data_IF_577431544029
#
_entry.id   IF_577431544029
#
_cell.length_a   1.000
_cell.length_b   1.000
_cell.length_c   1.000
_cell.angle_alpha   90.00
_cell.angle_beta   90.00
_cell.angle_gamma   90.00
#
_symmetry.space_group_name_H-M   'P 1'
#
loop_
_entity.id
_entity.type
_entity.pdbx_description
1 polymer ?
#
# COMPACT_ATOMS: atom_id res chain seq x y z
N UNK A 1 12.50 20.69 18.18
CA UNK A 1 13.06 19.37 17.51
C UNK A 1 13.92 20.58 16.31
N UNK A 2 15.51 20.16 16.69
CA UNK A 2 16.80 20.88 16.00
C UNK A 2 16.75 20.65 14.55
N UNK A 3 16.72 21.78 14.09
CA UNK A 3 17.19 21.83 12.67
C UNK A 3 17.92 20.75 11.94
N UNK A 4 19.24 19.95 12.81
CA UNK A 4 20.13 18.91 12.93
C UNK A 4 19.39 17.65 12.11
N UNK A 5 17.90 17.13 12.37
CA UNK A 5 17.74 16.07 11.94
C UNK A 5 17.07 16.29 10.86
N UNK A 6 16.62 17.39 9.98
CA UNK A 6 15.87 17.47 8.86
C UNK A 6 17.20 17.44 7.73
N UNK A 7 18.60 18.15 8.22
CA UNK A 7 19.93 17.92 7.86
C UNK A 7 20.49 16.53 7.50
N UNK A 8 20.38 15.60 8.41
CA UNK A 8 20.52 13.95 8.23
C UNK A 8 19.65 13.31 7.66
N UNK A 9 18.09 13.94 7.40
CA UNK A 9 17.76 13.10 6.46
C UNK A 9 17.46 13.56 5.13
N UNK A 10 18.34 14.58 4.95
CA UNK A 10 18.51 15.14 3.21
C UNK A 10 20.25 14.92 3.11
N UNK A 11 20.58 14.16 3.48
CA UNK A 11 22.25 13.84 3.10
C UNK A 11 21.85 12.39 3.27
N UNK A 12 21.30 11.65 3.76
CA UNK A 12 21.44 10.44 2.39
C UNK A 12 21.08 10.44 1.46
N UNK A 13 20.27 11.22 0.43
CA UNK A 13 19.67 10.95 -0.96
C UNK A 13 20.55 12.02 -1.63
N UNK A 14 21.98 11.97 -1.56
CA UNK A 14 22.89 13.01 -2.57
C UNK A 14 22.13 11.45 -3.80
N UNK A 15 21.21 12.27 -4.95
CA UNK A 15 21.13 11.03 -6.58
C UNK A 15 22.13 11.22 -7.06
N UNK A 16 22.90 10.83 -7.47
CA UNK A 16 24.12 10.83 -8.70
C UNK A 16 23.29 11.62 -9.71
N UNK A 17 23.54 12.55 -10.58
CA UNK A 17 23.48 13.21 -11.67
C UNK A 17 23.37 11.92 -13.03
N UNK A 18 22.70 10.46 -12.73
CA UNK A 18 22.33 9.81 -13.63
C UNK A 18 21.09 10.06 -14.58
N UNK A 19 21.56 9.89 -15.93
CA UNK A 19 20.29 10.14 -16.64
C UNK A 19 19.61 8.70 -16.89
N UNK A 20 19.19 8.12 -15.79
CA UNK A 20 19.14 6.56 -15.74
C UNK A 20 18.82 5.74 -14.50
N UNK A 21 17.17 5.14 -14.76
CA UNK A 21 16.69 4.39 -13.14
C UNK A 21 18.05 2.84 -13.59
N UNK A 22 18.67 2.59 -12.33
CA UNK A 22 18.86 1.01 -12.61
C UNK A 22 17.81 0.25 -11.82
N UNK A 23 17.88 -0.53 -11.56
CA UNK A 23 16.82 -1.63 -10.65
C UNK A 23 17.81 -2.83 -10.92
N UNK A 24 18.51 -3.24 -9.52
CA UNK A 24 18.69 -4.14 -8.87
C UNK A 24 17.99 -5.58 -8.06
N UNK A 25 18.64 -6.67 -8.50
CA UNK A 25 17.83 -8.13 -7.74
C UNK A 25 18.34 -7.90 -6.72
N UNK A 26 17.71 -7.91 -5.41
CA UNK A 26 17.87 -7.87 -4.18
C UNK A 26 18.54 -9.53 -3.70
N UNK A 27 18.30 -10.43 -4.36
CA UNK A 27 19.07 -11.58 -4.32
C UNK A 27 20.33 -11.67 -4.17
N UNK A 28 20.81 -10.90 -5.08
CA UNK A 28 22.34 -10.94 -5.48
C UNK A 28 22.75 -9.85 -5.47
N UNK A 29 22.21 -8.63 -4.81
CA UNK A 29 22.67 -7.17 -5.00
C UNK A 29 23.22 -6.82 -6.15
N UNK A 30 23.02 -7.46 -7.71
CA UNK A 30 23.58 -7.44 -9.19
C UNK A 30 22.24 -6.15 -10.27
N UNK A 31 22.82 -5.54 -10.59
CA UNK A 31 22.02 -4.86 -11.95
C UNK A 31 21.08 -5.60 -12.33
N UNK A 32 19.93 -5.56 -12.93
CA UNK A 32 19.60 -6.28 -13.73
C UNK A 32 19.20 -5.18 -15.02
N UNK A 33 18.52 -4.05 -14.94
CA UNK A 33 17.89 -3.34 -16.29
C UNK A 33 18.42 -1.95 -15.60
N UNK A 34 18.85 -1.24 -17.17
CA UNK A 34 18.93 0.43 -16.79
C UNK A 34 17.61 1.33 -17.93
N UNK A 35 17.29 2.44 -17.39
CA UNK A 35 15.72 2.39 -17.80
C UNK A 35 16.38 4.28 -17.97
N UNK A 36 16.20 4.93 -19.27
CA UNK A 36 16.54 6.43 -19.42
C UNK A 36 15.56 7.11 -18.94
N UNK A 37 15.80 8.12 -17.62
CA UNK A 37 15.46 8.98 -17.17
C UNK A 37 14.18 9.94 -18.37
N UNK A 38 12.94 10.36 -18.11
CA UNK A 38 12.63 11.50 -19.12
C UNK A 38 12.79 13.02 -18.64
N UNK A 39 13.58 13.72 -19.90
CA UNK A 39 13.45 14.72 -19.68
C UNK A 39 12.36 15.69 -19.18
N UNK A 40 12.74 17.32 -18.67
CA UNK A 40 11.54 17.65 -18.07
C UNK A 40 10.46 18.32 -19.01
N UNK A 41 10.86 18.56 -20.43
CA UNK A 41 10.11 18.36 -21.58
C UNK A 41 9.41 17.03 -21.63
N UNK A 42 9.87 16.39 -21.88
CA UNK A 42 9.12 14.65 -22.11
C UNK A 42 8.10 14.57 -20.78
N UNK A 43 8.52 15.02 -20.04
CA UNK A 43 7.65 14.91 -18.75
C UNK A 43 5.91 15.82 -18.74
N UNK A 44 6.65 17.11 -19.10
CA UNK A 44 6.05 17.97 -19.36
C UNK A 44 4.33 17.51 -20.63
N UNK A 45 5.36 17.02 -21.51
CA UNK A 45 4.63 16.78 -22.80
C UNK A 45 3.72 15.49 -22.71
N UNK A 46 3.99 14.47 -21.72
CA UNK A 46 3.14 13.32 -21.15
C UNK A 46 1.75 13.60 -20.46
N UNK A 47 2.21 14.98 -19.19
CA UNK A 47 0.94 15.33 -18.97
C UNK A 47 -0.14 16.11 -20.19
N UNK A 48 0.28 16.40 -20.76
CA UNK A 48 0.15 17.11 -21.99
C UNK A 48 -0.68 15.74 -22.77
N UNK A 49 -0.32 15.20 -23.28
CA UNK A 49 -0.85 13.91 -24.04
C UNK A 49 -1.93 13.16 -23.39
N UNK A 50 -1.71 12.90 -21.78
CA UNK A 50 -2.73 12.25 -21.28
C UNK A 50 -3.63 12.81 -21.08
N UNK A 51 -3.83 14.50 -20.78
CA UNK A 51 -4.84 15.27 -20.86
C UNK A 51 -5.77 15.58 -21.53
N UNK A 52 -4.85 15.48 -23.09
CA UNK A 52 -5.71 15.28 -24.34
C UNK A 52 -6.25 14.17 -24.53
N UNK A 53 -5.79 12.88 -23.69
CA UNK A 53 -6.59 11.82 -24.10
C UNK A 53 -7.68 11.69 -23.06
N UNK A 54 -8.01 11.83 -21.95
CA UNK A 54 -8.81 12.56 -21.18
C UNK A 54 -10.05 13.10 -21.73
N UNK A 55 -9.94 14.31 -22.59
CA UNK A 55 -10.60 15.16 -23.40
C UNK A 55 -11.70 14.00 -23.80
N UNK A 56 -11.15 13.05 -24.80
CA UNK A 56 -11.92 11.82 -25.26
C UNK A 56 -12.82 10.87 -24.33
N UNK A 57 -11.50 10.30 -23.33
CA UNK A 57 -12.07 9.43 -22.42
C UNK A 57 -13.51 9.51 -21.60
N UNK A 58 -13.27 11.01 -21.12
CA UNK A 58 -14.63 11.40 -20.61
C UNK A 58 -16.02 11.72 -21.35
N UNK A 59 -15.64 11.58 -22.79
CA UNK A 59 -17.12 10.94 -23.23
C UNK A 59 -17.48 9.81 -23.32
N UNK A 60 -17.03 9.11 -23.18
CA UNK A 60 -17.53 7.34 -23.18
C UNK A 60 -18.32 7.10 -22.10
N UNK A 61 -19.20 6.18 -22.44
CA UNK A 61 -20.18 6.15 -21.27
C UNK A 61 -19.80 4.76 -20.34
N UNK A 62 -20.40 4.98 -19.22
CA UNK A 62 -19.83 3.86 -17.78
C UNK A 62 -19.57 2.43 -18.30
N UNK A 63 -20.87 2.16 -18.82
CA UNK A 63 -20.26 0.62 -19.68
C UNK A 63 -19.30 0.52 -20.20
N UNK A 64 -19.24 1.65 -21.30
CA UNK A 64 -18.08 1.60 -22.17
C UNK A 64 -16.67 1.19 -21.51
N UNK A 65 -16.36 2.10 -20.22
CA UNK A 65 -15.05 2.23 -19.60
C UNK A 65 -15.03 1.17 -19.06
N UNK A 66 -16.12 0.04 -18.17
CA UNK A 66 -15.93 -0.95 -17.47
C UNK A 66 -15.89 -1.91 -18.43
N UNK A 67 -16.26 -1.97 -19.89
CA UNK A 67 -15.79 -3.18 -21.05
C UNK A 67 -13.74 -2.96 -21.11
N UNK A 68 -13.27 -1.43 -21.17
CA UNK A 68 -11.78 -1.61 -21.31
C UNK A 68 -11.63 -2.18 -19.99
N UNK A 69 -11.87 -1.89 -18.93
CA UNK A 69 -11.80 -2.28 -17.19
C UNK A 69 -11.73 -3.73 -17.09
N UNK A 70 -12.43 -4.14 -17.67
CA UNK A 70 -12.60 -5.90 -17.95
C UNK A 70 -11.60 -6.39 -18.99
N UNK A 71 -11.12 -5.92 -19.99
CA UNK A 71 -9.83 -6.30 -21.11
C UNK A 71 -8.78 -6.11 -20.01
N UNK A 72 -8.76 -5.17 -18.77
CA UNK A 72 -7.35 -4.67 -18.73
C UNK A 72 -7.46 -5.79 -17.72
N UNK A 73 -8.21 -6.50 -16.99
CA UNK A 73 -8.27 -8.06 -16.57
C UNK A 73 -7.68 -9.15 -17.19
N UNK A 74 -8.19 -9.11 -18.65
CA UNK A 74 -7.72 -10.02 -19.13
C UNK A 74 -6.77 -10.21 -19.51
N UNK A 75 -5.82 -8.81 -20.18
CA UNK A 75 -5.03 -8.87 -20.15
C UNK A 75 -3.96 -9.21 -19.08
N UNK A 76 -4.20 -8.26 -17.71
CA UNK A 76 -3.13 -8.86 -16.90
C UNK A 76 -2.75 -10.68 -16.23
N UNK A 77 -3.80 -11.10 -16.59
CA UNK A 77 -4.43 -12.60 -16.51
C UNK A 77 -3.22 -13.18 -17.40
N UNK A 78 -3.23 -12.67 -18.87
CA UNK A 78 -2.16 -13.20 -19.88
C UNK A 78 -0.87 -12.95 -19.77
N UNK A 79 -0.41 -11.91 -19.12
CA UNK A 79 0.85 -11.22 -18.64
C UNK A 79 1.34 -12.12 -17.16
N UNK A 80 0.29 -12.80 -16.23
CA UNK A 80 0.85 -13.10 -14.91
C UNK A 80 2.31 -13.80 -14.84
N UNK A 81 2.81 -14.62 -15.70
CA UNK A 81 3.85 -14.53 -15.44
C UNK A 81 5.10 -14.27 -15.90
N UNK A 82 5.19 -13.28 -16.61
CA UNK A 82 5.77 -12.19 -16.74
C UNK A 82 6.25 -10.98 -15.88
N UNK A 83 4.87 -10.51 -14.97
CA UNK A 83 4.70 -9.85 -13.65
C UNK A 83 5.49 -10.76 -12.84
N UNK A 84 4.80 -11.34 -12.73
CA UNK A 84 5.36 -12.29 -11.51
C UNK A 84 7.06 -12.78 -11.86
N UNK A 85 7.28 -12.94 -12.50
CA UNK A 85 9.20 -12.77 -12.38
C UNK A 85 9.63 -11.47 -12.61
N UNK A 86 9.14 -10.78 -12.63
CA UNK A 86 9.33 -8.91 -12.28
C UNK A 86 9.80 -8.75 -11.05
N UNK A 87 8.41 -9.22 -10.09
CA UNK A 87 7.99 -8.73 -9.15
C UNK A 87 9.29 -9.82 -8.55
N UNK A 88 9.47 -11.16 -8.91
CA UNK A 88 10.26 -11.83 -7.48
C UNK A 88 11.94 -11.08 -7.74
N UNK A 89 11.92 -10.49 -9.05
CA UNK A 89 13.54 -10.02 -9.56
C UNK A 89 13.92 -8.56 -8.91
N UNK A 90 12.99 -7.79 -9.15
CA UNK A 90 13.05 -6.40 -8.69
C UNK A 90 12.76 -6.09 -7.32
N UNK A 91 12.36 -7.44 -6.81
CA UNK A 91 12.16 -6.38 -5.35
C UNK A 91 11.73 -8.24 -4.21
N UNK A 92 12.13 -9.29 -5.09
CA UNK A 92 12.49 -10.42 -3.90
C UNK A 92 11.53 -10.72 -3.62
N UNK A 93 9.84 -10.36 -3.93
CA UNK A 93 8.64 -11.53 -3.85
C UNK A 93 8.69 -12.87 -4.16
N UNK A 94 8.22 -13.72 -3.28
CA UNK A 94 7.64 -15.30 -3.57
C UNK A 94 7.22 -15.14 -4.50
N UNK A 95 7.16 -15.79 -5.63
CA UNK A 95 6.84 -16.70 -7.16
C UNK A 95 5.34 -16.42 -6.54
N UNK A 96 5.23 -17.52 -5.79
CA UNK A 96 3.39 -17.73 -5.27
C UNK A 96 2.71 -16.70 -4.95
N UNK A 97 3.24 -15.47 -4.37
CA UNK A 97 2.61 -14.21 -3.76
C UNK A 97 2.48 -13.57 -4.85
N UNK A 98 3.61 -13.43 -5.85
CA UNK A 98 3.36 -12.76 -7.19
C UNK A 98 1.98 -13.05 -7.51
N UNK A 99 1.75 -14.54 -7.94
CA UNK A 99 0.84 -14.78 -8.88
C UNK A 99 -0.21 -14.38 -7.51
N UNK A 100 -0.70 -14.74 -6.53
CA UNK A 100 -1.54 -13.88 -5.55
C UNK A 100 -1.80 -12.36 -6.05
N UNK A 101 -1.07 -11.80 -5.56
CA UNK A 101 -1.28 -10.13 -6.22
C UNK A 101 -1.52 -10.10 -7.81
N UNK A 102 -1.31 -10.54 -8.76
CA UNK A 102 -1.92 -10.57 -9.91
C UNK A 102 -3.39 -10.95 -10.12
N UNK A 103 -3.55 -12.19 -9.27
CA UNK A 103 -4.98 -12.57 -9.12
C UNK A 103 -5.60 -11.45 -8.55
N UNK A 104 -5.51 -10.88 -7.31
CA UNK A 104 -5.81 -9.59 -6.86
C UNK A 104 -6.62 -8.65 -7.81
N UNK A 105 -5.49 -7.69 -8.90
CA UNK A 105 -5.44 -7.34 -9.53
C UNK A 105 -6.70 -7.33 -10.48
N UNK A 106 -6.96 -8.81 -10.86
CA UNK A 106 -7.49 -8.94 -12.10
C UNK A 106 -8.94 -9.10 -11.01
N UNK A 107 -9.30 -9.69 -10.24
CA UNK A 107 -10.27 -9.39 -9.03
C UNK A 107 -10.71 -7.56 -9.12
N UNK A 108 -9.44 -7.11 -8.86
CA UNK A 108 -10.19 -5.15 -8.42
C UNK A 108 -11.20 -4.95 -9.54
N UNK A 109 -10.27 -5.49 -11.16
CA UNK A 109 -10.82 -5.11 -12.51
C UNK A 109 -12.34 -5.41 -12.96
N UNK A 110 -12.77 -6.84 -11.97
CA UNK A 110 -13.94 -7.48 -12.56
C UNK A 110 -14.78 -6.67 -11.68
N UNK A 111 -14.26 -6.27 -10.18
CA UNK A 111 -14.96 -5.91 -9.38
C UNK A 111 -15.93 -4.37 -9.61
N UNK A 112 -14.60 -3.66 -10.28
CA UNK A 112 -14.42 -1.96 -10.97
C UNK A 112 -15.21 -2.24 -12.00
N UNK A 113 -15.59 -2.79 -13.16
CA UNK A 113 -16.10 -3.04 -13.86
C UNK A 113 -18.00 -3.39 -13.78
N UNK A 114 -17.86 -4.48 -13.03
CA UNK A 114 -19.40 -5.02 -12.23
C UNK A 114 -19.50 -3.56 -11.57
N UNK A 115 -19.01 -3.59 -10.49
CA UNK A 115 -20.08 -2.04 -9.80
C UNK A 115 -20.10 -0.96 -10.22
N UNK A 116 -19.24 -0.32 -10.81
CA UNK A 116 -18.50 1.45 -10.82
C UNK A 116 -19.66 2.12 -11.35
N UNK A 117 -20.08 1.25 -12.99
CA UNK A 117 -21.28 1.92 -13.22
C UNK A 117 -22.80 2.36 -12.50
N UNK A 118 -22.75 1.42 -11.28
CA UNK A 118 -24.12 2.22 -9.98
C UNK A 118 -23.73 2.66 -8.82
N UNK A 119 -22.09 2.48 -9.23
CA UNK A 119 -21.05 3.92 -8.06
C UNK A 119 -21.18 4.78 -8.64
N UNK A 120 -21.46 5.09 -9.82
CA UNK A 120 -20.92 6.31 -10.29
C UNK A 120 -22.20 6.86 -11.28
N UNK A 121 -23.61 6.47 -11.13
CA UNK A 121 -24.61 6.46 -11.42
C UNK A 121 -25.03 8.02 -11.49
N UNK A 122 -26.03 8.64 -11.84
CA UNK A 122 -26.53 9.83 -11.37
C UNK A 122 -27.64 9.53 -10.29
N UNK A 123 -27.97 10.74 -9.60
CA UNK A 123 -28.95 10.59 -8.28
C UNK A 123 -29.79 11.45 -8.72
N UNK A 124 -31.51 11.48 -9.05
CA UNK A 124 -32.33 12.23 -8.99
C UNK A 124 -32.95 12.54 -7.73
N UNK A 125 -33.02 13.75 -7.26
CA UNK A 125 -33.81 14.35 -5.85
C UNK A 125 -35.13 14.85 -6.29
N UNK A 126 -36.22 15.52 -5.44
CA UNK A 126 -36.98 16.26 -5.50
C UNK A 126 -36.52 17.16 -4.61
N UNK A 127 -36.45 18.40 -5.11
CA UNK A 127 -35.96 19.63 -4.20
C UNK A 127 -37.26 20.16 -3.03
N UNK A 128 -37.16 20.93 -2.03
CA UNK A 128 -38.05 21.40 -1.38
C UNK A 128 -39.60 22.42 -1.94
N UNK A 129 -39.12 22.93 -3.14
CA UNK A 129 -40.15 23.72 -3.44
C UNK A 129 -40.95 22.73 -4.75
N UNK A 130 -40.66 21.28 -4.94
CA UNK A 130 -41.47 20.84 -5.87
C UNK A 130 -40.15 20.27 -6.49
N UNK A 131 -38.71 21.63 -7.21
CA UNK A 131 -38.35 21.34 -8.53
C UNK A 131 -37.15 19.77 -8.43
N UNK A 132 -36.60 19.89 -9.71
CA UNK A 132 -35.83 18.27 -9.78
C UNK A 132 -34.13 19.06 -9.62
N UNK A 133 -33.30 18.04 -8.99
CA UNK A 133 -32.17 17.72 -8.47
C UNK A 133 -31.45 17.07 -9.25
N UNK A 134 -30.32 16.59 -9.57
CA UNK A 134 -29.52 15.81 -10.19
C UNK A 134 -28.44 15.85 -9.56
N UNK A 135 -27.97 14.69 -8.94
CA UNK A 135 -26.25 14.88 -8.77
C UNK A 135 -25.81 13.82 -10.00
N UNK A 136 -24.35 14.15 -10.34
CA UNK A 136 -23.69 13.91 -11.51
C UNK A 136 -22.01 13.41 -10.86
N UNK A 137 -21.63 12.47 -11.40
CA UNK A 137 -20.14 11.76 -10.89
C UNK A 137 -19.71 12.36 -11.88
N UNK A 138 -18.97 13.45 -11.91
CA UNK A 138 -17.94 14.04 -13.47
C UNK A 138 -16.36 13.58 -13.10
N UNK A 139 -16.09 13.08 -13.76
CA UNK A 139 -14.46 12.80 -14.11
C UNK A 139 -13.92 14.52 -13.56
N UNK A 140 -12.81 14.74 -12.87
CA UNK A 140 -11.85 15.79 -12.92
C UNK A 140 -10.73 16.46 -13.72
N UNK A 141 -9.96 15.25 -14.17
CA UNK A 141 -8.74 15.35 -15.23
C UNK A 141 -8.06 14.93 -15.41
N UNK A 142 -6.61 14.78 -14.67
CA UNK A 142 -5.47 14.29 -15.00
C UNK A 142 -5.11 13.73 -13.27
N UNK A 143 -5.15 12.54 -13.21
CA UNK A 143 -4.29 11.98 -11.70
C UNK A 143 -3.21 11.53 -11.61
N UNK A 144 -2.54 11.86 -10.73
CA UNK A 144 -0.82 11.53 -10.64
C UNK A 144 -0.86 10.40 -9.71
N UNK A 145 -0.55 9.47 -9.64
CA UNK A 145 -0.12 8.08 -8.56
C UNK A 145 1.14 8.41 -8.66
N UNK A 146 1.84 8.34 -7.05
CA UNK A 146 3.18 7.77 -6.45
C UNK A 146 3.00 6.80 -5.86
N UNK A 147 3.42 5.55 -6.46
CA UNK A 147 3.50 4.50 -6.12
C UNK A 147 4.81 3.31 -5.32
N UNK A 148 4.59 2.73 -4.75
CA UNK A 148 5.61 2.03 -4.11
C UNK A 148 6.13 0.90 -4.70
N UNK A 149 6.98 0.01 -4.10
CA UNK A 149 7.35 -1.11 -4.86
C UNK A 149 6.94 -2.17 -4.17
N UNK A 150 6.30 -2.20 -2.97
CA UNK A 150 6.42 -3.04 -2.33
C UNK A 150 5.20 -4.74 -2.74
N UNK A 151 4.28 -4.06 -3.36
CA UNK A 151 3.25 -4.37 -4.34
C UNK A 151 3.42 -3.77 -5.99
N UNK A 152 3.98 -4.34 -6.83
CA UNK A 152 4.40 -3.44 -8.01
C UNK A 152 3.10 -3.82 -8.80
N UNK A 153 2.66 -4.13 -8.85
CA UNK A 153 1.04 -4.28 -10.03
C UNK A 153 0.09 -4.21 -9.27
N UNK A 154 -0.13 -4.20 -7.83
CA UNK A 154 -1.23 -3.97 -6.85
C UNK A 154 -1.82 -2.39 -6.55
N UNK A 155 -0.21 -1.74 -6.56
CA UNK A 155 -0.44 -0.44 -5.94
C UNK A 155 -0.79 0.70 -7.13
N UNK A 156 -0.68 0.15 -8.31
CA UNK A 156 -0.84 0.45 -9.51
C UNK A 156 -2.26 0.12 -10.28
N UNK A 157 -2.76 -0.74 -9.90
CA UNK A 157 -3.58 -1.28 -10.40
C UNK A 157 -4.54 -0.53 -9.20
N UNK A 158 -4.88 -0.78 -7.95
CA UNK A 158 -6.35 -0.32 -7.32
C UNK A 158 -6.30 1.08 -7.75
N UNK A 159 -5.46 2.32 -7.65
CA UNK A 159 -5.89 3.49 -7.83
C UNK A 159 -6.02 3.86 -9.06
N UNK A 160 -5.27 2.96 -10.56
CA UNK A 160 -5.57 3.86 -11.70
C UNK A 160 -6.76 3.11 -12.35
N UNK A 161 -7.42 1.90 -11.69
CA UNK A 161 -8.62 1.58 -12.08
C UNK A 161 -9.75 1.90 -12.00
N UNK A 162 -9.19 2.54 -10.81
CA UNK A 162 -10.61 3.19 -9.53
C UNK A 162 -10.86 4.62 -10.79
N UNK A 163 -9.70 5.31 -11.09
CA UNK A 163 -9.81 7.10 -12.07
C UNK A 163 -10.11 6.40 -13.22
N UNK A 164 -9.94 5.50 -14.22
CA UNK A 164 -9.75 4.96 -15.42
C UNK A 164 -11.54 4.98 -15.46
N UNK A 165 -12.15 4.35 -14.40
CA UNK A 165 -13.61 3.58 -14.25
C UNK A 165 -14.13 5.54 -14.28
N UNK A 166 -13.87 6.25 -13.34
CA UNK A 166 -14.11 7.54 -13.07
C UNK A 166 -14.33 8.11 -14.16
N UNK A 167 -13.74 8.23 -15.15
CA UNK A 167 -13.30 8.68 -16.52
C UNK A 167 -12.13 9.69 -16.49
N UNK A 168 -11.33 9.81 -15.33
CA UNK A 168 -10.61 10.09 -15.31
C UNK A 168 -9.14 9.61 -16.19
N UNK A 169 -7.81 10.56 -16.46
CA UNK A 169 -6.40 10.08 -17.27
C UNK A 169 -5.77 9.93 -16.18
N UNK A 170 -4.68 9.15 -16.27
CA UNK A 170 -3.60 8.47 -15.04
C UNK A 170 -2.44 8.87 -15.27
N UNK A 171 -1.50 9.37 -15.05
CA UNK A 171 0.05 9.26 -14.14
C UNK A 171 0.24 8.77 -13.41
N UNK A 172 1.36 7.86 -13.91
CA UNK A 172 1.89 7.05 -12.78
C UNK A 172 3.58 7.58 -12.50
N UNK A 173 3.96 7.78 -11.56
CA UNK A 173 5.32 7.81 -11.27
C UNK A 173 5.69 6.33 -10.23
N UNK A 174 6.26 5.39 -10.46
CA UNK A 174 6.75 4.20 -9.29
C UNK A 174 8.11 4.29 -8.68
N UNK A 175 7.99 3.56 -7.83
CA UNK A 175 9.22 3.18 -7.48
C UNK A 175 10.35 2.94 -8.49
N UNK A 176 11.64 3.36 -7.87
CA UNK A 176 12.51 3.15 -9.49
C UNK A 176 13.30 1.64 -9.63
N UNK A 177 12.78 0.82 -8.26
CA UNK A 177 13.53 -0.33 -8.40
C UNK A 177 12.63 -1.42 -8.46
N UNK A 178 11.38 -0.95 -9.25
CA UNK A 178 10.36 -1.65 -9.81
C UNK A 178 9.98 -1.43 -11.36
N UNK A 179 10.99 -0.05 -11.82
CA UNK A 179 10.59 0.22 -13.44
C UNK A 179 10.09 -0.63 -14.45
N UNK A 180 10.76 -2.00 -14.34
CA UNK A 180 10.08 -3.21 -15.47
C UNK A 180 8.64 -3.39 -15.40
N UNK A 181 8.40 -3.43 -14.18
CA UNK A 181 6.84 -3.58 -13.62
C UNK A 181 6.13 -2.30 -14.14
N UNK A 182 6.54 -1.40 -13.61
CA UNK A 182 5.81 -0.29 -14.26
C UNK A 182 5.29 -0.47 -15.80
N UNK A 183 6.51 -0.53 -16.28
CA UNK A 183 7.05 -0.36 -17.57
C UNK A 183 5.70 -1.75 -18.41
N UNK A 184 5.83 -2.85 -17.99
CA UNK A 184 5.19 -3.77 -18.24
C UNK A 184 3.54 -3.33 -18.00
N UNK A 185 3.44 -2.81 -17.06
CA UNK A 185 2.00 -2.48 -16.39
C UNK A 185 1.11 -1.48 -17.95
N UNK A 186 2.53 -0.47 -18.08
CA UNK A 186 1.93 0.57 -19.21
C UNK A 186 1.45 -0.39 -20.85
N UNK A 187 2.50 -1.40 -21.24
CA UNK A 187 1.84 -2.47 -22.37
C UNK A 187 0.87 -2.90 -21.94
N UNK A 188 0.70 -3.48 -21.12
CA UNK A 188 -0.68 -4.29 -20.34
C UNK A 188 -2.11 -3.58 -20.75
N UNK A 189 -2.09 -2.38 -20.33
CA UNK A 189 -3.18 -1.37 -20.24
C UNK A 189 -3.36 -1.13 -21.67
N UNK A 190 -1.83 -0.64 -22.53
CA UNK A 190 -1.82 -1.01 -23.77
C UNK A 190 -2.98 -1.78 -24.94
N UNK A 191 -2.33 -2.98 -25.02
CA UNK A 191 -3.06 -4.16 -25.11
C UNK A 191 -4.11 -4.63 -24.77
N UNK A 192 -4.80 -3.96 -23.94
CA UNK A 192 -6.64 -4.16 -23.56
C UNK A 192 -7.22 -3.15 -24.53
N UNK A 193 -6.64 -2.03 -25.54
CA UNK A 193 -7.09 -1.46 -26.58
C UNK A 193 -7.79 0.11 -25.64
N UNK A 194 -7.08 1.04 -24.77
CA UNK A 194 -7.34 1.72 -24.29
C UNK A 194 -6.97 2.48 -25.38
N UNK A 195 -7.61 4.32 -25.34
CA UNK A 195 -7.16 5.27 -25.46
C UNK A 195 -5.26 5.39 -25.32
N UNK A 196 -4.67 5.33 -26.74
CA UNK A 196 -3.28 6.23 -26.29
C UNK A 196 -2.95 6.61 -25.24
N UNK A 197 -1.90 7.47 -24.57
CA UNK A 197 -2.01 8.14 -23.14
C UNK A 197 -2.83 8.27 -21.84
N UNK A 198 -4.01 7.62 -22.10
CA UNK A 198 -4.75 7.51 -21.07
C UNK A 198 -4.68 7.28 -19.81
N UNK A 199 -3.17 6.48 -19.62
CA UNK A 199 -2.41 5.68 -18.92
C UNK A 199 -1.04 6.08 -19.26
N UNK A 200 -0.41 6.85 -18.49
CA UNK A 200 1.69 7.17 -18.78
C UNK A 200 2.36 6.87 -17.81
N UNK A 201 3.50 6.62 -18.11
CA UNK A 201 4.45 6.28 -17.11
C UNK A 201 5.42 6.87 -17.00
N UNK A 202 5.52 7.83 -16.15
CA UNK A 202 6.74 8.88 -16.15
C UNK A 202 8.04 8.03 -15.28
N UNK A 203 9.26 7.73 -16.07
CA UNK A 203 10.66 7.54 -15.43
C UNK A 203 11.56 9.13 -15.00
N UNK A 204 10.91 9.73 -14.01
CA UNK A 204 11.17 10.99 -13.63
C UNK A 204 11.79 11.50 -11.85
N UNK A 205 12.57 12.15 -11.49
CA UNK A 205 13.38 11.94 -10.14
C UNK A 205 11.76 12.70 -9.23
N UNK A 206 12.35 12.91 -8.08
CA UNK A 206 11.53 13.91 -7.01
C UNK A 206 11.60 14.93 -7.10
N UNK A 207 12.58 15.45 -8.13
CA UNK A 207 12.09 17.39 -8.51
C UNK A 207 11.29 17.32 -9.31
N UNK A 208 11.09 16.53 -10.33
CA UNK A 208 10.30 16.68 -11.83
C UNK A 208 9.07 16.28 -11.28
N UNK A 209 8.75 14.94 -10.18
CA UNK A 209 7.82 15.23 -9.33
C UNK A 209 6.73 16.15 -8.81
N UNK A 210 7.75 16.94 -8.51
CA UNK A 210 7.06 18.07 -7.99
C UNK A 210 6.91 19.41 -8.68
N UNK A 211 6.94 19.34 -10.32
CA UNK A 211 6.51 19.91 -11.34
C UNK A 211 5.01 19.65 -11.64
N UNK A 212 5.03 17.90 -11.61
CA UNK A 212 3.90 17.41 -12.05
C UNK A 212 2.87 17.72 -11.34
N UNK A 213 3.35 17.53 -9.64
CA UNK A 213 2.29 17.55 -8.59
C UNK A 213 1.14 19.38 -9.20
N UNK A 214 2.61 20.30 -9.21
CA UNK A 214 2.27 22.06 -9.52
C UNK A 214 1.74 22.30 -10.68
N UNK A 215 1.42 21.15 -11.47
CA UNK A 215 0.72 21.79 -13.22
C UNK A 215 -0.73 21.47 -13.09
N UNK A 216 -1.27 22.59 -13.58
CA UNK A 216 -2.67 22.70 -14.06
C UNK A 216 -3.43 21.85 -14.20
N UNK A 217 -3.28 21.40 -15.62
CA UNK A 217 -3.63 19.90 -15.89
C UNK A 217 -4.02 18.51 -14.80
N UNK A 218 -2.65 18.47 -14.22
CA UNK A 218 -2.90 17.61 -13.04
C UNK A 218 -4.10 17.90 -12.03
N UNK A 219 -4.87 17.52 -11.74
CA UNK A 219 -5.91 17.71 -10.65
C UNK A 219 -6.41 16.90 -9.36
N UNK A 220 -5.48 15.90 -9.50
CA UNK A 220 -5.91 15.04 -8.04
C UNK A 220 -4.62 14.33 -7.97
N UNK A 221 -3.92 13.90 -6.93
CA UNK A 221 -2.97 13.39 -6.13
C UNK A 221 -2.84 12.10 -5.43
N UNK A 222 -2.43 10.78 -5.62
CA UNK A 222 -2.63 9.76 -4.81
C UNK A 222 -1.37 9.31 -4.86
N UNK A 223 -0.56 9.55 -3.21
CA UNK A 223 0.23 8.63 -3.42
C UNK A 223 0.54 7.80 -2.02
N UNK A 224 1.10 6.42 -2.50
CA UNK A 224 1.28 5.01 -1.21
C UNK A 224 2.77 5.24 -0.85
N UNK A 225 3.09 5.57 0.49
CA UNK A 225 4.32 5.41 0.60
C UNK A 225 4.78 6.00 2.33
N UNK A 226 6.14 6.03 2.35
CA UNK A 226 6.07 6.88 4.25
C UNK A 226 5.67 7.98 4.03
N UNK A 227 5.48 8.27 5.70
CA UNK A 227 4.79 9.10 6.23
C UNK A 227 5.41 10.67 6.20
N UNK A 228 6.62 10.56 5.78
CA UNK A 228 7.73 11.52 5.61
C UNK A 228 7.35 11.91 4.07
N UNK A 229 7.28 10.99 2.99
CA UNK A 229 7.02 11.34 1.58
C UNK A 229 5.40 12.13 1.74
N UNK A 230 4.61 11.67 2.49
CA UNK A 230 2.95 11.72 2.58
C UNK A 230 2.88 13.39 3.24
N UNK A 231 3.82 13.52 3.83
CA UNK A 231 3.82 15.15 4.36
C UNK A 231 4.41 15.91 3.41
N UNK A 232 5.61 15.37 2.57
CA UNK A 232 5.87 16.37 1.85
C UNK A 232 4.45 17.19 0.18
N UNK A 233 4.24 15.37 -0.09
CA UNK A 233 2.97 15.61 -1.25
C UNK A 233 2.02 16.22 -0.91
N UNK A 234 1.59 16.06 0.29
CA UNK A 234 0.05 16.14 0.95
C UNK A 234 0.49 18.11 1.10
N UNK A 235 1.43 18.50 1.71
CA UNK A 235 1.90 20.11 1.56
C UNK A 235 2.02 20.27 0.10
N UNK A 236 2.48 19.57 -0.81
CA UNK A 236 2.66 20.89 -2.38
C UNK A 236 1.41 20.65 -3.09
N UNK A 237 0.38 19.49 -2.55
CA UNK A 237 -0.83 18.69 -3.35
C UNK A 237 -1.63 20.26 -2.44
N UNK A 238 -1.63 20.35 -1.41
CA UNK A 238 -2.18 21.66 -0.96
C UNK A 238 -2.27 22.99 -1.00
N UNK A 239 -1.07 23.09 -1.43
CA UNK A 239 -1.01 24.43 -2.01
C UNK A 239 -0.64 24.47 -2.96
N UNK A 240 -1.40 23.37 -4.25
CA UNK A 240 -2.11 23.51 -5.33
C UNK A 240 -3.18 23.66 -5.40
N UNK A 241 -3.83 23.33 -4.40
CA UNK A 241 -5.25 23.27 -4.06
C UNK A 241 -6.14 22.08 -5.07
N UNK A 242 -5.15 20.76 -4.97
CA UNK A 242 -5.67 19.11 -5.36
C UNK A 242 -6.01 18.74 -4.31
N UNK A 243 -6.88 17.97 -4.62
CA UNK A 243 -7.08 17.20 -3.96
C UNK A 243 -6.32 15.52 -3.87
N UNK A 244 -6.30 15.10 -1.96
CA UNK A 244 -5.00 13.80 -2.55
C UNK A 244 -5.78 12.82 -1.46
N UNK A 245 -5.09 11.96 -1.97
CA UNK A 245 -5.10 10.04 -1.34
C UNK A 245 -3.83 9.90 -1.37
N UNK A 246 -3.79 9.71 0.72
CA UNK A 246 -2.62 9.11 0.80
C UNK A 246 -2.81 7.41 1.63
N UNK A 247 -2.05 6.66 1.14
CA UNK A 247 -2.13 5.69 1.97
C UNK A 247 -0.36 5.45 2.63
N UNK A 248 -0.10 5.51 3.98
CA UNK A 248 0.88 5.38 4.38
C UNK A 248 1.32 4.84 5.36
N UNK A 249 1.88 4.78 6.09
CA UNK A 249 2.99 3.58 6.78
C UNK A 249 2.37 3.51 8.09
N UNK A 250 2.21 2.02 8.60
CA UNK A 250 1.36 1.41 9.81
C UNK A 250 2.45 0.83 10.64
N UNK A 251 1.61 0.57 12.63
CA UNK A 251 2.38 -0.50 12.92
C UNK A 251 0.95 -1.12 13.86
N UNK A 252 0.76 -1.82 13.24
CA UNK A 252 -0.50 -2.45 12.85
C UNK A 252 -0.61 -3.94 13.93
N UNK A 253 -1.49 -3.53 15.09
CA UNK A 253 -2.02 -4.64 16.36
C UNK A 253 -2.60 -5.19 16.11
N UNK A 254 -2.29 -6.45 16.56
CA UNK A 254 -2.63 -7.92 16.50
C UNK A 254 -3.21 -8.34 17.95
N UNK A 255 -3.99 -8.45 18.43
CA UNK A 255 -4.55 -8.59 19.90
C UNK A 255 -5.02 -9.92 19.95
N UNK A 256 -4.44 -10.64 21.05
CA UNK A 256 -4.74 -11.93 21.64
C UNK A 256 -5.22 -12.42 22.84
N UNK A 257 -6.67 -12.18 22.99
CA UNK A 257 -6.99 -12.36 24.04
C UNK A 257 -6.95 -13.31 24.95
N UNK A 258 -8.07 -13.08 25.91
CA UNK A 258 -7.85 -14.07 27.17
C UNK A 258 -8.94 -15.51 26.78
N UNK A 259 -9.61 -15.74 25.45
CA UNK A 259 -10.49 -16.70 25.08
C UNK A 259 -9.64 -16.82 23.65
N UNK A 260 -8.56 -16.75 23.33
CA UNK A 260 -8.20 -16.77 21.91
C UNK A 260 -7.92 -18.16 22.02
N UNK A 261 -8.52 -18.75 20.46
CA UNK A 261 -7.49 -19.93 20.28
C UNK A 261 -5.79 -19.70 20.16
N UNK A 262 -4.95 -20.06 20.59
CA UNK A 262 -3.50 -19.50 20.74
C UNK A 262 -2.81 -20.05 19.80
N UNK A 263 -3.31 -21.86 18.93
CA UNK A 263 -2.91 -22.19 18.01
C UNK A 263 -3.25 -21.11 16.70
N UNK A 264 -4.63 -20.94 16.38
CA UNK A 264 -4.93 -20.05 15.29
C UNK A 264 -4.22 -18.93 15.62
N UNK A 265 -4.21 -18.37 16.54
CA UNK A 265 -3.43 -16.76 17.23
C UNK A 265 -2.20 -16.88 16.32
N UNK A 266 -1.42 -17.83 16.79
CA UNK A 266 0.25 -18.09 16.15
C UNK A 266 0.16 -18.46 14.82
N UNK A 267 -0.63 -19.32 14.41
CA UNK A 267 -0.44 -19.31 12.50
C UNK A 267 -0.75 -18.31 11.62
N UNK A 268 -1.84 -17.38 12.07
CA UNK A 268 -2.18 -16.44 11.57
C UNK A 268 -0.97 -15.24 11.72
N UNK A 269 -0.63 -15.41 12.97
CA UNK A 269 0.15 -13.90 13.39
C UNK A 269 1.41 -14.10 12.29
N UNK A 270 2.21 -15.23 12.59
CA UNK A 270 3.14 -15.79 11.78
C UNK A 270 3.05 -15.46 10.15
N UNK A 271 1.69 -15.61 9.74
CA UNK A 271 1.48 -15.74 8.27
C UNK A 271 1.77 -13.73 8.20
N UNK A 272 0.90 -13.57 9.02
CA UNK A 272 0.60 -11.82 8.87
C UNK A 272 1.98 -10.86 8.73
N UNK A 273 3.12 -11.58 10.03
CA UNK A 273 4.41 -10.73 10.08
C UNK A 273 5.41 -11.29 8.66
N UNK A 274 5.08 -12.04 8.36
CA UNK A 274 6.23 -12.50 7.60
C UNK A 274 5.64 -12.56 5.45
N UNK A 275 4.39 -12.56 5.47
CA UNK A 275 3.52 -12.14 4.43
C UNK A 275 4.54 -11.16 3.77
N UNK A 276 4.95 -10.82 2.22
CA UNK A 276 5.71 -10.01 1.18
C UNK A 276 7.07 -9.64 1.81
N UNK A 277 7.67 -10.85 2.48
CA UNK A 277 9.16 -10.24 3.58
C UNK A 277 8.88 -9.70 4.81
N UNK A 278 7.57 -9.47 4.93
CA UNK A 278 7.31 -8.40 6.08
C UNK A 278 7.06 -6.98 5.45
N UNK A 279 7.11 -6.96 4.31
CA UNK A 279 6.94 -5.31 3.88
C UNK A 279 5.92 -5.43 3.73
N UNK A 280 4.85 -5.50 4.02
CA UNK A 280 3.70 -4.92 3.66
C UNK A 280 3.17 -3.95 4.45
N UNK A 281 1.82 -2.64 4.36
CA UNK A 281 2.01 -1.76 4.71
C UNK A 281 1.36 -2.26 6.14
N UNK A 282 -0.23 -3.63 5.75
CA UNK A 282 -1.33 -3.83 6.48
C UNK A 282 -0.47 -5.02 7.44
N UNK A 283 1.07 -5.47 7.49
CA UNK A 283 1.17 -6.77 7.77
C UNK A 283 1.52 -6.42 9.77
N UNK A 284 1.07 -7.64 10.15
CA UNK A 284 0.68 -7.96 11.96
C UNK A 284 2.24 -7.58 12.00
N UNK A 285 2.40 -6.47 13.28
CA UNK A 285 3.65 -5.78 13.55
C UNK A 285 3.61 -6.10 15.20
N UNK A 286 2.71 -5.54 15.58
CA UNK A 286 2.57 -5.70 16.89
C UNK A 286 1.46 -6.86 17.80
N UNK A 287 2.17 -7.71 18.40
CA UNK A 287 1.35 -8.83 18.84
C UNK A 287 1.19 -8.47 20.52
N UNK A 288 -0.30 -8.14 20.77
CA UNK A 288 -0.61 -7.81 22.14
C UNK A 288 -1.33 -8.63 22.46
N UNK A 289 -0.76 -9.52 23.15
CA UNK A 289 -1.25 -10.45 24.22
C UNK A 289 -1.26 -10.40 25.27
N UNK A 290 -2.74 -10.95 26.11
CA UNK A 290 -3.25 -10.69 27.58
C UNK A 290 -2.07 -11.95 28.07
N UNK A 291 -2.23 -11.13 29.32
CA UNK A 291 -1.12 -12.50 30.73
C UNK A 291 -1.78 -13.57 30.91
N UNK A 292 -2.89 -13.97 30.52
CA UNK A 292 -3.55 -15.20 30.69
C UNK A 292 -3.05 -16.12 29.20
N UNK A 293 -2.44 -15.55 28.28
CA UNK A 293 -2.49 -16.70 26.86
C UNK A 293 -0.75 -15.95 26.91
N UNK A 294 -0.35 -15.61 27.51
CA UNK A 294 1.19 -14.78 26.85
C UNK A 294 2.16 -15.77 26.92
N UNK A 295 2.14 -16.87 28.01
CA UNK A 295 3.35 -17.67 28.13
C UNK A 295 3.33 -18.30 26.94
N UNK A 296 2.01 -19.11 26.67
CA UNK A 296 1.92 -20.08 26.05
C UNK A 296 2.13 -19.58 24.27
N UNK A 297 1.63 -18.51 23.85
CA UNK A 297 1.45 -17.58 22.65
C UNK A 297 3.22 -17.62 22.12
N UNK A 298 3.63 -16.85 23.35
CA UNK A 298 5.02 -16.57 23.15
C UNK A 298 6.06 -18.09 22.75
N UNK A 299 5.93 -18.81 23.20
CA UNK A 299 6.51 -20.14 23.29
C UNK A 299 6.46 -20.63 21.88
N UNK A 300 5.19 -20.83 21.77
CA UNK A 300 4.75 -21.65 20.67
C UNK A 300 5.11 -20.55 18.59
N UNK A 301 4.97 -19.13 19.04
CA UNK A 301 5.04 -17.82 18.29
C UNK A 301 6.64 -17.66 17.51
N UNK A 302 7.29 -18.02 19.00
CA UNK A 302 9.40 -18.04 18.78
C UNK A 302 9.26 -19.30 18.08
N UNK A 303 9.06 -20.28 18.19
CA UNK A 303 9.48 -21.75 18.13
C UNK A 303 9.00 -21.63 16.52
N UNK A 304 7.50 -21.02 16.06
CA UNK A 304 7.30 -20.91 14.53
C UNK A 304 7.86 -20.01 14.24
N UNK A 305 8.54 -18.86 14.36
CA UNK A 305 9.44 -18.18 13.55
C UNK A 305 10.68 -18.36 13.66
N UNK A 306 11.27 -19.44 14.24
CA UNK A 306 12.79 -19.96 14.01
C UNK A 306 12.07 -20.85 13.12
N UNK A 307 11.62 -21.59 12.54
CA UNK A 307 11.51 -22.72 11.43
C UNK A 307 11.14 -21.63 10.32
N UNK A 308 10.98 -20.33 9.92
CA UNK A 308 11.19 -19.53 8.81
C UNK A 308 12.09 -19.81 8.31
N UNK A 309 12.02 -20.19 6.93
CA UNK A 309 13.20 -20.39 6.11
C UNK A 309 13.48 -19.20 5.24
N UNK A 310 14.28 -18.44 4.79
CA UNK A 310 14.67 -17.30 4.22
C UNK A 310 15.46 -18.06 2.95
N UNK A 311 15.27 -17.76 1.36
CA UNK A 311 16.18 -18.11 0.33
C UNK A 311 15.10 -17.51 -1.07
N UNK A 312 15.97 -17.96 -1.74
CA UNK A 312 15.64 -17.52 -3.03
C UNK A 312 14.00 -17.64 -3.61
N UNK A 313 13.69 -16.19 -3.64
CA UNK A 313 12.41 -16.26 -3.82
C UNK A 313 11.29 -16.64 -5.18
N UNK A 314 12.41 -17.61 -6.22
CA UNK A 314 11.89 -18.49 -6.91
C UNK A 314 11.75 -20.09 -6.48
N UNK A 315 11.87 -20.42 -5.04
CA UNK A 315 12.44 -21.56 -4.77
C UNK A 315 10.86 -22.06 -3.74
N UNK A 316 9.84 -22.60 -3.72
CA UNK A 316 9.22 -23.13 -2.80
C UNK A 316 9.25 -23.88 -2.05
N UNK A 317 10.60 -24.04 -1.46
CA UNK A 317 10.64 -24.46 0.16
C UNK A 317 11.53 -23.50 1.02
N UNK A 318 10.76 -21.93 0.31
CA UNK A 318 11.38 -21.00 1.30
C UNK A 318 9.84 -20.34 1.82
N UNK A 319 9.61 -19.85 2.87
CA UNK A 319 9.03 -18.77 3.54
C UNK A 319 9.30 -17.54 3.22
N UNK A 320 10.15 -16.95 3.06
CA UNK A 320 10.53 -15.56 3.15
C UNK A 320 11.69 -15.28 1.95
N UNK A 321 11.66 -14.78 0.75
CA UNK A 321 12.97 -13.83 0.10
C UNK A 321 13.63 -12.78 0.91
N UNK A 322 13.95 -12.12 -0.13
CA UNK A 322 14.96 -10.80 0.63
C UNK A 322 14.37 -9.39 0.18
N UNK A 323 14.48 -9.02 1.45
CA UNK A 323 13.85 -7.65 1.43
C UNK A 323 14.46 -6.70 -0.11
N UNK A 324 13.49 -5.67 -0.72
CA UNK A 324 13.71 -4.82 -1.58
C UNK A 324 14.78 -4.32 -2.00
N UNK A 325 15.53 -3.92 -1.01
CA UNK A 325 16.34 -2.77 -0.84
C UNK A 325 17.04 -2.51 0.27
N UNK A 326 18.55 -2.35 -0.04
CA UNK A 326 20.03 -2.69 0.86
C UNK A 326 19.54 -1.67 2.24
N UNK A 327 19.22 -0.39 1.92
CA UNK A 327 19.05 0.94 2.49
C UNK A 327 18.00 0.64 3.47
N UNK A 328 16.86 -0.02 3.19
CA UNK A 328 15.51 -0.27 3.97
C UNK A 328 16.03 -1.54 5.07
N UNK A 329 16.78 -2.55 4.73
CA UNK A 329 17.39 -3.51 5.58
C UNK A 329 17.93 -2.89 6.68
N UNK A 330 19.18 -2.23 6.27
CA UNK A 330 19.90 -1.52 7.07
C UNK A 330 19.28 -0.56 8.55
N UNK A 331 18.30 0.09 7.70
CA UNK A 331 17.25 1.13 8.64
C UNK A 331 16.73 0.23 9.62
N UNK A 332 15.79 -0.92 9.06
CA UNK A 332 15.23 -1.79 10.00
C UNK A 332 16.39 -2.77 10.95
N UNK A 333 17.53 -3.10 10.38
CA UNK A 333 18.61 -3.51 11.07
C UNK A 333 18.80 -2.34 12.49
N UNK A 334 18.90 -0.75 12.14
CA UNK A 334 19.18 0.13 13.17
C UNK A 334 18.19 0.21 13.71
N UNK A 335 16.61 0.18 14.08
CA UNK A 335 15.74 0.05 14.84
C UNK A 335 15.47 -1.39 15.43
N UNK A 336 15.99 -2.36 15.03
CA UNK A 336 16.29 -3.33 16.04
C UNK A 336 17.03 -2.60 16.89
N UNK A 337 18.08 -2.67 16.37
CA UNK A 337 19.85 -2.54 17.65
C UNK A 337 19.29 -1.05 18.43
N UNK A 338 18.51 0.10 18.09
CA UNK A 338 18.16 0.67 18.74
C UNK A 338 17.09 0.29 20.00
N UNK A 339 15.72 -0.46 19.04
CA UNK A 339 14.89 -0.94 19.96
C UNK A 339 15.48 -2.06 21.55
N UNK A 340 16.63 -2.80 21.34
CA UNK A 340 17.26 -3.56 22.02
C UNK A 340 18.42 -2.41 23.25
N UNK A 341 18.89 -1.65 22.68
CA UNK A 341 19.65 -0.63 23.54
C UNK A 341 18.78 0.30 24.47
N UNK A 342 17.48 0.11 23.93
CA UNK A 342 16.14 0.83 24.98
C UNK A 342 15.58 -0.32 25.82
N UNK A 343 16.12 -1.50 25.62
CA UNK A 343 15.70 -2.41 26.92
C UNK A 343 14.80 -3.66 25.92
N UNK A 344 14.49 -3.91 24.35
CA UNK A 344 14.04 -4.83 23.94
C UNK A 344 14.63 -6.00 23.95
N UNK A 345 14.26 -7.30 23.97
CA UNK A 345 14.72 -8.49 24.32
C UNK A 345 14.89 -9.19 22.58
N UNK A 346 16.09 -10.28 21.53
CA UNK A 346 15.95 -11.05 20.86
C UNK A 346 15.18 -12.34 21.20
N UNK A 347 14.36 -12.70 20.92
CA UNK A 347 13.92 -14.01 21.24
C UNK A 347 14.32 -14.67 20.12
N UNK A 348 14.54 -14.20 18.85
CA UNK A 348 14.98 -14.76 17.94
C UNK A 348 14.94 -13.94 16.65
N UNK A 349 16.57 -14.58 16.01
CA UNK A 349 16.53 -13.69 14.65
C UNK A 349 17.80 -12.57 15.03
N UNK A 350 17.60 -11.55 14.15
CA UNK A 350 17.85 -10.41 14.69
C UNK A 350 19.34 -10.31 14.17
N UNK A 351 20.00 -11.10 13.20
CA UNK A 351 21.22 -11.13 13.03
C UNK A 351 21.67 -11.18 11.45
N UNK A 352 22.31 -9.78 10.41
CA UNK A 352 22.08 -9.93 9.12
C UNK A 352 23.19 -11.51 8.76
N UNK A 353 22.53 -12.04 7.84
CA UNK A 353 23.13 -13.31 7.55
C UNK A 353 24.60 -12.47 6.71
N UNK A 354 25.69 -13.02 6.13
CA UNK A 354 26.49 -13.01 5.44
C UNK A 354 25.91 -13.22 3.63
N UNK A 355 26.79 -12.48 2.97
CA UNK A 355 26.68 -11.85 1.50
C UNK A 355 26.23 -10.81 1.08
N UNK A 356 25.93 -11.05 -0.47
CA UNK A 356 25.28 -9.64 -1.11
C UNK A 356 24.05 -9.77 -1.53
N UNK A 357 23.41 -10.47 -1.27
CA UNK A 357 21.84 -10.52 -0.72
C UNK A 357 21.00 -9.76 0.20
N UNK A 358 20.41 -9.28 0.17
CA UNK A 358 19.39 -8.29 0.81
C UNK A 358 18.26 -9.45 2.27
N UNK A 359 19.02 -10.30 2.62
CA UNK A 359 17.95 -11.18 3.38
C UNK A 359 18.17 -10.74 4.88
N UNK A 360 17.07 -10.84 5.39
CA UNK A 360 16.85 -10.74 6.57
C UNK A 360 15.77 -11.84 7.34
N UNK A 361 16.12 -11.99 8.65
CA UNK A 361 15.84 -13.47 8.91
C UNK A 361 14.45 -12.94 9.81
N UNK A 362 13.23 -14.02 10.31
CA UNK A 362 12.62 -14.08 10.84
C UNK A 362 12.96 -13.89 12.23
N UNK A 363 12.28 -12.43 12.84
CA UNK A 363 12.54 -11.92 14.11
C UNK A 363 11.48 -11.77 15.26
N UNK A 364 11.84 -12.05 16.24
CA UNK A 364 10.92 -11.70 17.32
C UNK A 364 11.76 -11.13 18.18
N UNK A 365 11.08 -9.76 18.60
CA UNK A 365 11.45 -8.99 20.07
C UNK A 365 10.51 -9.22 21.17
N UNK A 366 11.08 -9.27 21.89
CA UNK A 366 10.16 -9.54 23.25
C UNK A 366 10.69 -7.97 24.66
N UNK A 367 9.71 -7.75 25.18
CA UNK A 367 9.69 -6.58 26.54
C UNK A 367 9.84 -5.17 25.45
N UNK A 368 8.93 -6.00 24.60
CA UNK A 368 8.34 -4.24 24.15
C UNK A 368 8.04 -3.36 24.67
N UNK A 369 8.16 -2.16 24.44
CA UNK A 369 7.89 -0.81 24.92
C UNK A 369 7.56 0.78 24.55
N UNK A 370 7.00 1.46 25.27
CA UNK A 370 6.78 2.84 24.51
C UNK A 370 8.43 3.16 24.61
N UNK A 371 8.55 4.23 23.79
CA UNK A 371 10.18 4.87 23.49
C UNK A 371 11.07 3.98 23.35
N UNK A 372 10.68 2.61 22.69
CA UNK A 372 11.53 1.49 21.82
C UNK A 372 10.76 1.74 20.31
N UNK A 373 11.64 1.77 18.81
CA UNK A 373 11.42 1.78 17.58
C UNK A 373 10.27 0.50 17.57
N UNK A 374 10.76 -0.31 18.05
CA UNK A 374 9.63 -1.26 17.81
C UNK A 374 8.24 -0.90 18.19
N UNK A 375 8.06 -0.48 19.16
CA UNK A 375 6.64 -0.02 20.30
C UNK A 375 6.46 0.89 19.20
N UNK A 376 6.91 2.28 19.13
CA UNK A 376 6.54 3.35 18.47
C UNK A 376 6.68 3.96 16.57
N UNK A 377 7.66 3.13 16.14
CA UNK A 377 7.66 2.80 14.75
C UNK A 377 6.90 2.24 14.10
N UNK A 378 7.45 2.13 12.42
CA UNK A 378 6.86 1.26 11.48
C UNK A 378 8.32 0.25 11.28
N UNK A 379 8.67 -1.31 11.70
CA UNK A 379 9.31 -1.95 11.49
C UNK A 379 9.03 -2.76 10.22
N UNK A 380 9.66 -2.32 8.87
CA UNK A 380 8.99 -2.73 7.60
C UNK A 380 9.87 -3.74 7.06
N UNK A 381 9.57 -4.87 7.46
CA UNK A 381 10.42 -6.19 6.79
C UNK A 381 9.86 -7.33 8.42
N UNK A 382 10.37 -8.68 8.53
CA UNK A 382 10.33 -9.62 8.73
C UNK A 382 10.30 -9.46 10.36
N UNK A 383 10.23 -8.69 11.17
CA UNK A 383 10.52 -8.36 12.95
C UNK A 383 8.75 -8.21 13.47
N UNK A 384 8.66 -9.00 14.32
CA UNK A 384 7.68 -8.99 14.99
C UNK A 384 8.10 -8.31 16.59
N UNK A 385 6.98 -7.64 16.88
CA UNK A 385 6.87 -7.08 17.98
C UNK A 385 5.97 -7.51 19.24
N UNK A 386 6.53 -8.24 20.49
CA UNK A 386 5.45 -8.60 21.26
C UNK A 386 5.25 -8.40 22.83
N UNK A 387 4.08 -7.80 22.59
CA UNK A 387 4.25 -6.93 23.79
C UNK A 387 2.85 -7.25 24.74
N UNK A 388 3.31 -7.43 26.52
CA UNK A 388 2.46 -8.04 27.45
C UNK A 388 1.38 -7.11 27.81
N UNK A 389 0.29 -7.61 27.92
CA UNK A 389 -0.73 -6.85 27.85
C UNK A 389 -1.74 -7.44 29.51
N UNK A 390 -2.09 -6.73 30.10
CA UNK A 390 -2.67 -7.12 31.46
C UNK A 390 -4.15 -7.47 31.41
N UNK A 391 -4.51 -7.43 30.63
CA UNK A 391 -6.37 -8.06 29.98
C UNK A 391 -6.92 -7.52 28.97
N UNK A 392 -7.85 -7.42 28.23
CA UNK A 392 -8.22 -7.40 27.10
C UNK A 392 -8.57 -6.26 27.02
N UNK A 393 -8.85 -5.06 28.15
CA UNK A 393 -9.15 -3.46 28.08
C UNK A 393 -7.19 -3.20 27.70
N UNK A 394 -6.86 -3.89 28.64
CA UNK A 394 -5.43 -2.81 28.31
C UNK A 394 -4.88 -3.40 26.51
N UNK A 395 -4.85 -4.60 26.50
CA UNK A 395 -4.66 -4.88 25.04
C UNK A 395 -5.16 -3.65 24.15
N UNK A 396 -6.40 -3.30 23.87
CA UNK A 396 -7.19 -2.78 23.07
C UNK A 396 -6.69 -1.21 23.25
N UNK A 397 -6.37 -0.86 24.93
CA UNK A 397 -5.61 0.48 24.88
C UNK A 397 -4.51 0.28 24.42
N UNK A 398 -3.81 -0.71 24.16
CA UNK A 398 -1.85 -0.63 23.96
C UNK A 398 -2.24 -0.60 22.48
N UNK A 399 -3.10 -1.35 21.47
CA UNK A 399 -3.25 -1.32 20.17
C UNK A 399 -3.79 0.26 19.65
N UNK A 400 -4.42 0.94 20.40
CA UNK A 400 -4.87 2.49 20.09
C UNK A 400 -3.45 3.37 20.57
N UNK A 401 -2.44 3.02 21.28
CA UNK A 401 -1.53 3.65 21.63
C UNK A 401 -0.52 3.96 20.24
N UNK A 402 -1.21 4.30 20.12
CA UNK A 402 -0.09 4.45 18.28
C UNK A 402 -0.12 5.54 17.72
N UNK A 403 0.47 6.80 16.38
CA UNK A 403 0.29 7.44 15.88
C UNK A 403 -0.72 7.18 14.42
N UNK A 404 -0.18 5.58 14.28
CA UNK A 404 -0.92 5.11 13.37
C UNK A 404 -2.23 4.43 13.03
N UNK A 405 -2.87 3.80 12.40
CA UNK A 405 -4.12 3.83 12.29
C UNK A 405 -4.60 3.06 10.77
N UNK A 406 -3.85 1.46 10.22
CA UNK A 406 -4.07 1.54 9.23
C UNK A 406 -4.95 0.41 8.87
N UNK A 407 -4.74 -0.89 10.26
CA UNK A 407 -5.20 -1.98 10.12
C UNK A 407 -5.10 -2.80 11.18
N UNK A 408 -5.37 -3.67 11.67
CA UNK A 408 -5.45 -5.02 13.24
C UNK A 408 -5.86 -5.79 12.56
N UNK A 409 -5.86 -6.76 13.91
CA UNK A 409 -6.63 -7.64 14.06
C UNK A 409 -7.06 -8.43 15.79
N UNK A 410 -7.90 -9.31 15.64
CA UNK A 410 -8.37 -9.33 16.92
C UNK A 410 -8.67 -11.18 17.14
N UNK A 411 -8.25 -11.86 18.09
CA UNK A 411 -8.06 -13.05 17.86
C UNK A 411 -8.90 -13.20 19.52
N UNK A 412 -10.17 -14.33 18.97
CA UNK A 412 -11.09 -14.77 20.62
C UNK A 412 -12.06 -16.06 20.23
N UNK A 413 -12.62 -16.43 20.74
CA UNK A 413 -13.59 -17.42 20.68
C UNK A 413 -14.97 -17.23 20.18
N UNK A 414 -15.10 -15.83 20.80
CA UNK A 414 -16.25 -15.01 21.05
C UNK A 414 -16.00 -13.97 19.45
N UNK A 415 -16.24 -14.40 18.51
CA UNK A 415 -16.22 -13.42 17.48
C UNK A 415 -17.43 -12.46 17.47
N UNK A 416 -18.29 -12.50 18.65
CA UNK A 416 -19.69 -11.47 18.56
C UNK A 416 -18.91 -10.24 18.88
N UNK A 417 -18.21 -10.59 20.72
CA UNK A 417 -17.59 -9.81 21.21
C UNK A 417 -16.40 -8.88 20.59
N UNK A 418 -15.68 -9.75 19.75
CA UNK A 418 -14.48 -9.14 18.76
C UNK A 418 -15.26 -8.20 17.65
N UNK A 419 -16.14 -8.31 17.00
CA UNK A 419 -17.03 -7.74 16.19
C UNK A 419 -17.34 -6.29 16.96
N UNK A 420 -17.67 -6.16 17.69
CA UNK A 420 -18.66 -5.25 18.61
C UNK A 420 -16.83 -4.45 19.30
N UNK A 421 -16.26 -4.90 19.74
CA UNK A 421 -14.80 -4.77 19.94
C UNK A 421 -13.82 -3.63 18.54
N UNK A 422 -13.81 -4.49 17.83
CA UNK A 422 -13.61 -3.66 16.59
C UNK A 422 -14.21 -2.53 16.22
N UNK A 423 -15.84 -2.74 16.00
CA UNK A 423 -16.41 -1.55 15.62
C UNK A 423 -16.59 -0.11 16.59
N UNK A 424 -16.52 -0.37 17.89
CA UNK A 424 -16.57 0.76 18.79
C UNK A 424 -15.27 1.26 19.65
N UNK A 425 -14.19 0.37 19.46
CA UNK A 425 -13.26 0.68 20.46
C UNK A 425 -11.85 0.54 19.90
N UNK A 426 -11.71 -0.21 18.14
CA UNK A 426 -10.16 -0.03 17.54
C UNK A 426 -10.30 0.90 16.44
N UNK A 427 -9.60 2.18 17.25
CA UNK A 427 -9.23 3.40 16.05
C UNK A 427 -8.46 3.07 15.06
N UNK A 428 -8.59 2.22 14.52
CA UNK A 428 -7.85 1.97 12.95
C UNK A 428 -8.81 1.55 11.57
N UNK A 429 -8.63 1.69 10.44
CA UNK A 429 -9.15 1.76 9.18
C UNK A 429 -9.91 0.17 8.90
N UNK A 430 -9.08 -0.81 9.11
CA UNK A 430 -9.42 -2.41 8.79
C UNK A 430 -9.36 -3.74 10.07
N UNK A 431 -10.07 -4.25 10.06
CA UNK A 431 -9.82 -5.09 11.21
C UNK A 431 -9.99 -6.20 10.67
N UNK A 432 -9.17 -7.55 11.16
CA UNK A 432 -9.32 -8.82 10.41
C UNK A 432 -9.43 -9.78 12.14
N UNK A 433 -11.28 -10.79 11.90
CA UNK A 433 -10.88 -11.09 13.36
C UNK A 433 -10.70 -12.42 13.34
N UNK A 434 -9.67 -13.62 13.89
CA UNK A 434 -9.14 -14.32 13.81
C UNK A 434 -8.67 -14.73 12.43
N UNK A 435 -8.22 -13.95 12.08
CA UNK A 435 -7.17 -14.13 10.79
C UNK A 435 -6.46 -13.13 10.44
N UNK A 436 -5.70 -13.14 9.19
CA UNK A 436 -5.27 -12.07 8.88
C UNK A 436 -5.19 -12.01 7.32
N UNK A 437 -5.06 -10.76 6.73
CA UNK A 437 -5.69 -10.37 5.15
C UNK A 437 -4.70 -9.33 4.90
N UNK A 438 -4.98 -9.03 3.56
CA UNK A 438 -4.66 -7.75 2.92
C UNK A 438 -5.71 -7.28 2.06
N UNK A 439 -5.80 -7.20 1.27
CA UNK A 439 -7.14 -6.17 0.42
C UNK A 439 -8.40 -6.96 -0.04
N UNK A 440 -9.42 -6.62 0.06
CA UNK A 440 -10.79 -6.73 -0.60
C UNK A 440 -10.77 -6.03 -1.89
N UNK A 441 -11.47 -6.62 -2.86
CA UNK A 441 -11.90 -5.38 -4.19
C UNK A 441 -13.15 -5.22 -3.49
N UNK A 442 -14.11 -5.32 -2.96
CA UNK A 442 -14.99 -5.15 -2.39
C UNK A 442 -15.38 -4.29 -1.12
N UNK A 443 -14.51 -3.83 -0.20
CA UNK A 443 -14.31 -3.46 1.17
C UNK A 443 -13.13 -2.18 1.02
N UNK A 444 -13.54 -1.33 1.57
CA UNK A 444 -12.29 0.03 1.85
C UNK A 444 -11.66 -0.12 2.31
N UNK A 445 -10.35 0.40 1.72
CA UNK A 445 -9.03 0.31 2.20
C UNK A 445 -8.57 1.67 2.50
N UNK A 446 -7.87 1.95 4.02
CA UNK A 446 -7.31 2.95 3.93
C UNK A 446 -7.05 3.18 5.34
N UNK A 447 -6.43 4.07 5.93
CA UNK A 447 -6.31 4.44 7.09
C UNK A 447 -6.94 5.48 8.06
N UNK A 448 -5.93 5.82 9.02
CA UNK A 448 -6.77 6.86 10.04
C UNK A 448 -5.42 7.32 10.15
N UNK A 449 -5.19 9.10 11.41
CA UNK A 449 -3.91 9.16 12.13
C UNK A 449 -2.89 9.32 11.04
N UNK A 450 -2.12 9.06 11.58
CA UNK A 450 -0.68 9.21 10.66
C UNK A 450 -0.55 8.24 9.64
N UNK A 451 -1.42 7.43 9.48
CA UNK A 451 -1.75 6.35 7.82
C UNK A 451 -2.25 6.98 7.24
N UNK A 452 -2.70 8.51 7.22
CA UNK A 452 -3.07 8.85 6.15
C UNK A 452 -4.43 9.35 5.93
N UNK A 453 -5.26 9.25 4.83
CA UNK A 453 -6.49 9.68 4.61
C UNK A 453 -7.03 9.56 3.04
N UNK A 454 -8.42 9.31 2.53
CA UNK A 454 -9.10 8.73 1.48
C UNK A 454 -9.35 7.79 1.92
N UNK A 455 -9.65 6.84 1.15
CA UNK A 455 -10.15 5.69 0.53
C UNK A 455 -10.29 4.82 -0.49
N UNK A 456 -9.61 4.11 -0.72
CA UNK A 456 -9.39 2.97 -2.01
C UNK A 456 -10.78 1.47 -2.02
N UNK A 457 -10.63 1.04 -3.02
CA UNK A 457 -11.55 -0.39 -3.29
C UNK A 457 -12.77 0.08 -2.75
N UNK A 458 -13.81 -0.69 -3.30
CA UNK A 458 -15.23 -1.34 -2.53
C UNK A 458 -16.43 -0.16 -3.36
N UNK A 459 -16.02 0.52 -3.91
CA UNK A 459 -16.54 1.58 -4.37
C UNK A 459 -16.52 2.80 -4.24
N UNK A 460 -15.61 2.91 -3.03
CA UNK A 460 -14.83 4.33 -1.97
C UNK A 460 -13.78 5.08 -3.25
N UNK A 461 -12.98 4.40 -3.63
CA UNK A 461 -12.17 4.61 -4.09
C UNK A 461 -12.36 5.65 -5.57
N UNK A 462 -13.20 4.57 -6.42
CA UNK A 462 -13.85 5.43 -7.48
C UNK A 462 -14.34 6.81 -7.33
N UNK A 463 -14.96 7.09 -6.27
CA UNK A 463 -15.23 8.31 -5.91
C UNK A 463 -14.55 9.68 -5.56
N UNK A 464 -13.02 9.54 -5.10
CA UNK A 464 -12.25 9.70 -4.64
C UNK A 464 -11.65 11.02 -5.22
N UNK A 465 -11.76 10.84 -6.63
CA UNK A 465 -11.48 11.85 -7.58
C UNK A 465 -12.78 12.02 -8.44
N UNK A 466 -13.53 12.27 -8.06
CA UNK A 466 -14.99 12.61 -9.09
C UNK A 466 -15.26 14.05 -8.17
N UNK A 467 -15.89 14.80 -9.46
CA UNK A 467 -16.81 16.39 -8.99
C UNK A 467 -18.30 15.94 -8.80
N UNK A 468 -18.94 15.67 -7.62
CA UNK A 468 -20.06 15.19 -7.53
C UNK A 468 -21.05 16.70 -7.66
N UNK A 469 -21.10 16.99 -8.84
CA UNK A 469 -22.39 18.41 -9.46
C UNK A 469 -23.57 17.81 -9.02
N UNK A 470 -24.26 19.03 -8.73
CA UNK A 470 -25.37 19.67 -8.37
C UNK A 470 -25.65 20.37 -10.01
N UNK A 471 -27.30 19.66 -10.28
CA UNK A 471 -28.10 20.34 -11.45
C UNK A 471 -29.17 20.65 -10.64
N UNK A 472 -29.67 21.60 -10.95
CA UNK A 472 -31.08 22.29 -10.09
C UNK A 472 -32.30 23.18 -11.15
N UNK A 473 -33.23 22.53 -10.85
CA UNK A 473 -34.71 23.10 -11.73
C UNK A 473 -35.52 23.49 -10.96
N UNK A 474 -35.45 24.70 -10.17
CA UNK A 474 -36.34 25.22 -9.25
C UNK A 474 -37.56 25.52 -9.92
N UNK A 475 -38.55 25.06 -9.18
CA UNK A 475 -40.31 25.42 -9.74
C UNK A 475 -40.48 26.63 -9.06
N UNK A 476 -40.34 27.85 -10.77
CA UNK A 476 -40.50 29.07 -10.52
C UNK A 476 -42.43 29.53 -10.02
#
# INVERSE_FOLDING_TARGET
MSTDVLEKLTATEQASSSDTIQTINPSTGQSLNSYKMMTDQEASEAVKATHQAFLTWKTFSLEKRAEFINKIGESLSKHKDQLVKLMTQEMGKLTSQGEQEVDLCVGICEYTAKNGPEVLKDEERTLPDGGKGLITNAPIGVIYGIQPWNFPTYQVIRYAIANLMAGNGVLLKHAENVTGSALLIDKIIREAGLPENIFTVLRISHEQSDAIIENDLVRGVTLTGSGAAGKVVGEKAGKALKKTVLELGSNDAYLVLDDADVDTAVEWSIKGRIYNNGETCVAAKRFVVTEKVYDEFKEKFVAGMKEIKFGDPADDTVDIGPMARKDLREKLHDQLKESVANGAEILCGGELPEGDGYFYPATVLGNVKPGQPAYDDELFGPVASLIKAKDNEDAMRIANDSRFGLGGGIFSKDEEAAFELAKNHFDTGMVFINSFGVAQPNMPFGGVKASGYGREHGGFGVKEFVNEKAIMRLNS
#
